data_IF_724222685301
#
_entry.id   IF_724222685301
#
_cell.length_a   1.000
_cell.length_b   1.000
_cell.length_c   1.000
_cell.angle_alpha   90.00
_cell.angle_beta   90.00
_cell.angle_gamma   90.00
#
_symmetry.space_group_name_H-M   'P 1'
#
loop_
_entity.id
_entity.type
_entity.pdbx_description
1 polymer ?
#
# COMPACT_ATOMS: atom_id res chain seq x y z
N UNK A 1 14.16 66.67 -19.61
CA UNK A 1 13.44 65.19 -19.52
C UNK A 1 13.91 64.68 -21.34
N UNK A 2 13.92 63.40 -21.46
CA UNK A 2 13.58 62.04 -20.85
C UNK A 2 14.10 61.36 -21.14
N UNK A 3 15.02 60.09 -20.04
CA UNK A 3 15.05 59.09 -20.65
C UNK A 3 15.87 58.24 -21.22
N UNK A 4 17.45 58.46 -20.51
CA UNK A 4 18.26 57.60 -21.07
C UNK A 4 19.05 56.52 -19.75
N UNK A 5 18.19 56.25 -19.30
CA UNK A 5 18.66 55.43 -17.84
C UNK A 5 17.69 54.26 -18.04
N UNK A 6 17.89 53.45 -18.87
CA UNK A 6 17.45 52.14 -19.32
C UNK A 6 18.26 51.26 -20.10
N UNK A 7 19.66 50.90 -19.68
CA UNK A 7 20.21 49.96 -19.88
C UNK A 7 19.82 49.22 -18.35
N UNK A 8 19.99 47.44 -19.45
CA UNK A 8 19.97 46.27 -18.02
C UNK A 8 18.77 46.18 -17.50
N UNK A 9 17.61 45.38 -18.11
CA UNK A 9 17.14 43.92 -17.77
C UNK A 9 16.74 42.94 -19.03
N UNK A 10 18.45 42.69 -19.09
CA UNK A 10 18.43 41.49 -20.01
C UNK A 10 18.55 40.02 -18.96
N UNK A 11 17.00 39.28 -19.83
CA UNK A 11 16.89 37.96 -19.57
C UNK A 11 17.75 37.26 -18.57
N UNK A 12 16.89 36.77 -17.19
CA UNK A 12 16.75 35.42 -16.43
C UNK A 12 15.77 34.98 -17.03
N UNK A 13 15.89 33.35 -17.99
CA UNK A 13 15.26 32.84 -18.50
C UNK A 13 15.25 31.61 -17.53
N UNK A 14 14.30 30.90 -17.02
CA UNK A 14 13.73 29.30 -17.08
C UNK A 14 14.68 29.06 -15.59
N UNK A 15 13.54 28.43 -15.53
CA UNK A 15 13.81 27.08 -14.13
C UNK A 15 14.15 26.94 -13.05
N UNK A 16 13.07 26.92 -12.04
CA UNK A 16 13.12 25.80 -11.16
C UNK A 16 11.59 25.46 -11.03
N UNK A 17 11.85 24.31 -11.86
CA UNK A 17 10.72 22.96 -11.64
C UNK A 17 11.76 22.20 -10.82
N UNK A 18 12.08 22.15 -9.77
CA UNK A 18 12.36 21.84 -8.61
C UNK A 18 11.84 20.50 -8.77
N UNK A 19 12.72 18.64 -9.08
CA UNK A 19 12.35 17.90 -9.45
C UNK A 19 11.33 17.25 -8.62
N UNK A 20 10.22 17.12 -8.77
CA UNK A 20 9.39 16.21 -8.34
C UNK A 20 9.37 15.19 -9.78
N UNK A 21 10.54 14.50 -8.91
CA UNK A 21 10.99 13.09 -9.14
C UNK A 21 10.39 12.25 -8.37
N UNK A 22 8.99 12.16 -8.53
CA UNK A 22 8.45 10.89 -7.59
C UNK A 22 8.84 9.96 -7.87
N UNK A 23 9.89 9.07 -6.88
CA UNK A 23 10.69 8.01 -7.91
C UNK A 23 9.59 7.18 -7.90
N UNK A 24 9.56 6.57 -9.24
CA UNK A 24 8.51 5.61 -10.00
C UNK A 24 9.04 4.30 -8.92
N UNK A 25 8.71 4.07 -8.04
CA UNK A 25 9.62 2.63 -7.05
C UNK A 25 8.37 2.05 -8.47
N UNK A 26 8.68 0.86 -8.87
CA UNK A 26 7.82 -0.67 -9.46
C UNK A 26 7.16 -0.86 -8.40
N UNK A 27 5.90 -0.62 -7.71
CA UNK A 27 5.55 -1.12 -6.73
C UNK A 27 5.39 -2.68 -6.52
N UNK A 28 6.25 -3.60 -6.29
CA UNK A 28 5.90 -4.91 -6.55
C UNK A 28 4.80 -5.32 -5.43
N UNK A 29 4.14 -6.24 -5.78
CA UNK A 29 3.00 -6.36 -4.76
C UNK A 29 2.88 -8.08 -4.67
N UNK A 30 2.91 -8.51 -3.45
CA UNK A 30 2.63 -9.82 -3.29
C UNK A 30 1.25 -10.47 -3.42
N UNK A 31 0.92 -11.18 -4.07
CA UNK A 31 -0.17 -11.97 -4.18
C UNK A 31 -0.79 -12.55 -3.27
N UNK A 32 -1.83 -12.19 -2.53
CA UNK A 32 -2.54 -13.20 -1.07
C UNK A 32 -3.77 -12.86 -1.68
N UNK A 33 -4.61 -13.64 -1.50
CA UNK A 33 -6.10 -14.14 -1.22
C UNK A 33 -6.52 -14.18 0.34
N UNK A 34 -7.77 -13.60 0.28
CA UNK A 34 -8.62 -13.90 1.59
C UNK A 34 -9.06 -15.21 1.93
N UNK A 35 -9.12 -16.15 2.86
CA UNK A 35 -9.47 -17.38 3.13
C UNK A 35 -9.67 -17.77 4.78
N UNK A 36 -10.37 -18.36 4.74
CA UNK A 36 -10.48 -18.91 6.38
C UNK A 36 -11.63 -18.30 7.30
N UNK A 37 -11.85 -17.13 6.31
CA UNK A 37 -13.16 -16.59 7.19
C UNK A 37 -14.43 -17.03 7.56
N UNK A 38 -15.60 -17.29 7.85
CA UNK A 38 -16.76 -17.47 8.25
C UNK A 38 -17.77 -17.71 7.20
N UNK A 39 -18.12 -18.58 6.83
CA UNK A 39 -19.71 -18.32 6.08
C UNK A 39 -20.47 -17.00 6.45
N UNK A 40 -20.43 -15.80 5.23
CA UNK A 40 -21.50 -14.94 5.71
C UNK A 40 -20.43 -13.38 6.04
N UNK A 41 -19.43 -13.81 6.17
CA UNK A 41 -17.94 -12.76 7.32
C UNK A 41 -17.50 -12.46 5.85
N UNK A 42 -16.71 -11.48 6.16
CA UNK A 42 -15.69 -10.56 5.65
C UNK A 42 -14.54 -10.30 6.51
N UNK A 43 -13.36 -10.26 5.38
CA UNK A 43 -12.17 -9.90 6.09
C UNK A 43 -11.70 -8.59 6.00
N UNK A 44 -12.13 -7.78 7.43
CA UNK A 44 -11.80 -6.18 7.61
C UNK A 44 -9.68 -5.69 6.87
N UNK A 45 -10.21 -4.79 6.10
CA UNK A 45 -9.06 -4.08 6.12
C UNK A 45 -9.37 -3.32 7.15
N UNK A 46 -8.49 -2.71 7.93
CA UNK A 46 -8.21 -1.33 8.83
C UNK A 46 -7.11 -0.31 8.79
N UNK A 47 -7.39 1.16 9.96
CA UNK A 47 -6.33 2.07 9.19
C UNK A 47 -4.99 1.85 10.20
N UNK A 48 -5.20 1.02 11.33
CA UNK A 48 -4.05 0.37 12.04
C UNK A 48 -4.18 -0.99 12.17
N UNK A 49 -3.09 -2.05 12.44
CA UNK A 49 -2.85 -3.28 12.76
C UNK A 49 -3.49 -3.56 13.91
N UNK A 50 -4.50 -3.21 13.92
CA UNK A 50 -5.38 -3.43 15.76
C UNK A 50 -6.73 -3.51 15.21
N UNK A 51 -6.98 -4.99 16.54
CA UNK A 51 -8.38 -4.80 16.42
C UNK A 51 -9.88 -3.61 16.85
N UNK A 52 -9.36 -3.14 16.98
CA UNK A 52 -9.66 -1.72 17.42
C UNK A 52 -9.52 -0.75 16.46
N UNK A 53 -9.24 -0.85 15.60
CA UNK A 53 -8.53 0.16 14.89
C UNK A 53 -10.15 0.62 13.74
N UNK A 54 -10.20 1.49 13.25
CA UNK A 54 -11.29 1.74 11.80
C UNK A 54 -11.16 0.92 10.82
N UNK A 55 -12.48 0.17 10.50
CA UNK A 55 -12.52 -0.72 9.45
C UNK A 55 -12.54 0.73 7.96
N UNK A 56 -11.72 -0.01 7.17
CA UNK A 56 -11.72 0.99 5.76
C UNK A 56 -12.73 0.12 4.55
N UNK A 57 -12.15 -1.38 4.44
CA UNK A 57 -12.90 -1.96 3.76
C UNK A 57 -13.35 -3.31 3.85
N UNK A 58 -13.58 -3.97 3.29
CA UNK A 58 -14.17 -5.30 4.20
C UNK A 58 -14.42 -6.81 2.63
N UNK A 59 -13.33 -7.50 3.08
CA UNK A 59 -12.87 -8.56 1.54
C UNK A 59 -13.70 -9.98 1.63
N UNK A 60 -14.55 -10.77 1.16
CA UNK A 60 -15.12 -11.61 1.32
C UNK A 60 -14.04 -13.23 1.14
N UNK A 61 -13.94 -14.32 1.42
CA UNK A 61 -13.57 -15.47 1.19
C UNK A 61 -13.27 -15.33 -0.37
N UNK A 62 -11.61 -15.52 -0.92
CA UNK A 62 -11.14 -16.13 -2.61
C UNK A 62 -10.68 -14.32 -2.79
N UNK A 63 -11.58 -13.22 -2.40
CA UNK A 63 -10.83 -11.52 -2.82
C UNK A 63 -9.08 -11.41 -2.78
N UNK A 64 -8.89 -11.66 -3.77
CA UNK A 64 -7.26 -11.44 -3.83
C UNK A 64 -7.10 -10.08 -3.18
N UNK A 65 -5.56 -10.04 -3.49
CA UNK A 65 -5.35 -8.57 -2.02
C UNK A 65 -3.89 -8.09 -2.65
N UNK A 66 -4.03 -6.94 -3.13
CA UNK A 66 -2.77 -6.28 -3.24
C UNK A 66 -2.06 -5.33 -2.16
N UNK A 67 -1.07 -6.93 -1.71
CA UNK A 67 -0.09 -6.65 -0.22
C UNK A 67 1.52 -6.44 -0.79
N UNK A 68 1.21 -4.94 0.15
CA UNK A 68 2.19 -4.21 -0.12
C UNK A 68 3.70 -4.70 0.25
N UNK A 69 3.76 -6.08 0.82
CA UNK A 69 5.09 -7.01 1.50
C UNK A 69 5.06 -6.72 3.06
N UNK A 70 4.45 -5.59 3.04
CA UNK A 70 5.23 -5.17 4.67
C UNK A 70 4.12 -6.03 5.83
N UNK A 71 4.61 -6.61 6.48
CA UNK A 71 3.49 -7.46 7.53
C UNK A 71 4.23 -6.55 9.10
N UNK A 72 3.73 -6.80 10.17
CA UNK A 72 3.76 -6.36 11.66
C UNK A 72 5.31 -7.54 12.07
N UNK A 73 5.91 -6.84 12.84
CA UNK A 73 7.50 -8.11 13.43
C UNK A 73 8.27 -8.01 12.09
N UNK A 74 8.55 -7.08 11.39
CA UNK A 74 9.95 -7.00 10.29
C UNK A 74 9.44 -7.79 9.30
N UNK A 75 8.17 -8.70 9.22
CA UNK A 75 8.20 -9.91 8.13
C UNK A 75 7.85 -9.08 6.83
N UNK A 76 8.39 -9.26 5.44
CA UNK A 76 8.21 -9.26 4.49
C UNK A 76 7.52 -10.24 3.55
N UNK A 77 6.74 -9.65 2.97
CA UNK A 77 5.88 -10.87 2.13
C UNK A 77 6.90 -11.40 0.98
N UNK A 78 7.33 -10.60 0.31
CA UNK A 78 8.16 -10.99 -0.65
C UNK A 78 9.39 -12.37 -0.81
N UNK A 79 9.95 -11.66 0.98
CA UNK A 79 10.72 -12.54 1.34
C UNK A 79 10.49 -14.06 1.60
N UNK A 80 9.46 -14.01 1.70
CA UNK A 80 9.11 -15.53 2.16
C UNK A 80 8.19 -16.20 0.84
N UNK A 81 8.01 -15.93 0.03
CA UNK A 81 6.97 -15.84 -1.38
C UNK A 81 7.48 -17.18 -1.94
N UNK A 82 8.94 -17.77 -1.65
CA UNK A 82 9.49 -18.68 -2.22
C UNK A 82 9.32 -20.31 -1.41
N UNK A 83 8.98 -20.11 -0.02
CA UNK A 83 8.64 -20.97 1.27
C UNK A 83 7.67 -21.84 0.49
N UNK A 84 7.02 -23.49 1.08
CA UNK A 84 6.09 -24.06 0.70
C UNK A 84 5.04 -22.56 1.54
N UNK A 85 4.10 -22.90 1.29
CA UNK A 85 2.07 -22.18 1.68
C UNK A 85 2.07 -22.36 3.07
N UNK A 86 2.65 -24.02 3.68
CA UNK A 86 2.23 -23.75 4.74
C UNK A 86 3.04 -22.81 6.08
N UNK A 87 4.55 -22.63 5.44
CA UNK A 87 5.64 -22.09 6.10
C UNK A 87 5.12 -20.64 6.34
N UNK A 88 4.79 -20.48 4.84
CA UNK A 88 4.51 -18.70 4.78
C UNK A 88 3.33 -18.14 5.53
N UNK A 89 2.22 -18.92 5.55
CA UNK A 89 0.88 -18.48 6.42
C UNK A 89 1.11 -19.00 7.74
N UNK A 90 2.31 -19.78 8.33
CA UNK A 90 2.61 -19.84 9.64
C UNK A 90 3.23 -18.42 10.19
N UNK A 91 4.34 -18.14 8.94
CA UNK A 91 5.32 -16.83 9.69
C UNK A 91 4.10 -15.60 10.01
N UNK A 92 3.24 -15.56 8.96
CA UNK A 92 2.09 -14.61 9.27
C UNK A 92 0.77 -14.34 9.90
N UNK A 93 0.52 -15.72 10.46
CA UNK A 93 -0.92 -16.19 11.18
C UNK A 93 -1.10 -15.04 12.25
N UNK A 94 -0.32 -14.45 12.93
CA UNK A 94 -0.37 -13.47 14.11
C UNK A 94 0.03 -11.90 13.89
N UNK A 95 0.62 -12.00 12.32
CA UNK A 95 0.50 -10.55 12.29
C UNK A 95 -0.62 -9.91 11.63
N UNK A 96 -0.16 -8.78 11.41
CA UNK A 96 -1.24 -7.87 10.63
C UNK A 96 -0.20 -7.58 9.27
N UNK A 97 -1.06 -7.83 7.92
CA UNK A 97 0.04 -7.52 6.77
C UNK A 97 -0.77 -6.30 6.26
N UNK A 98 0.31 -5.00 5.23
CA UNK A 98 -0.45 -4.38 4.94
C UNK A 98 -0.65 -4.46 3.44
N UNK A 99 -1.98 -3.67 3.15
CA UNK A 99 -2.55 -4.27 1.86
C UNK A 99 -2.93 -2.58 1.64
N UNK A 100 -2.63 -2.69 -0.06
CA UNK A 100 -2.73 -1.06 -0.59
C UNK A 100 -4.31 -1.34 -1.32
N UNK A 101 -5.43 -0.39 -1.61
CA UNK A 101 -6.46 -0.45 -1.33
C UNK A 101 -7.12 0.96 -1.66
N UNK A 102 -8.68 1.01 -2.28
CA UNK A 102 -9.42 1.98 -2.57
C UNK A 102 -10.51 1.84 -2.01
N UNK A 103 -10.50 2.16 -0.67
CA UNK A 103 -11.53 2.20 0.41
C UNK A 103 -13.05 2.81 0.00
N UNK A 104 -13.03 3.60 -0.65
CA UNK A 104 -13.75 4.54 -1.28
C UNK A 104 -14.21 4.51 -2.70
N UNK A 105 -13.96 3.33 -3.04
CA UNK A 105 -14.18 3.39 -5.30
C UNK A 105 -13.91 4.46 -5.92
N UNK A 106 -13.10 5.14 -5.67
CA UNK A 106 -12.96 6.78 -6.23
C UNK A 106 -11.79 7.13 -6.90
N UNK A 107 -10.87 5.83 -7.01
CA UNK A 107 -9.22 5.81 -7.25
C UNK A 107 -8.26 6.34 -6.24
N UNK A 108 -8.91 7.15 -4.61
CA UNK A 108 -7.93 7.11 -4.02
C UNK A 108 -7.26 6.11 -3.09
N UNK A 109 -6.49 5.14 -3.67
CA UNK A 109 -5.79 4.49 -3.04
C UNK A 109 -5.07 4.94 -2.12
N UNK A 110 -5.08 4.18 -0.48
CA UNK A 110 -4.49 3.80 0.96
C UNK A 110 -4.00 2.98 1.30
N UNK A 111 -2.88 2.50 1.93
CA UNK A 111 -2.83 1.74 2.92
C UNK A 111 -3.34 1.67 4.13
N UNK A 112 -3.88 -0.15 4.46
CA UNK A 112 -5.08 -0.20 5.49
C UNK A 112 -4.10 -1.99 5.46
N UNK A 113 -4.62 -2.14 6.67
CA UNK A 113 -3.85 -3.75 7.56
C UNK A 113 -5.06 -5.06 7.54
N UNK A 114 -4.78 -6.03 7.09
CA UNK A 114 -5.39 -7.17 7.27
C UNK A 114 -4.99 -8.03 8.75
N UNK A 115 -5.77 -8.97 8.87
CA UNK A 115 -5.14 -9.98 9.90
C UNK A 115 -4.47 -11.24 9.26
N UNK A 116 -3.48 -11.39 9.26
CA UNK A 116 -2.46 -12.49 8.54
C UNK A 116 -3.19 -14.02 8.50
N UNK A 117 -4.05 -14.13 9.70
CA UNK A 117 -4.72 -15.51 9.50
C UNK A 117 -5.48 -15.92 8.80
N UNK A 118 -6.23 -14.79 8.00
CA UNK A 118 -7.09 -15.03 7.24
C UNK A 118 -7.09 -14.95 5.82
N UNK A 119 -5.75 -14.66 5.58
CA UNK A 119 -4.96 -14.52 4.03
C UNK A 119 -3.92 -16.07 3.85
N UNK A 120 -4.06 -16.17 2.56
CA UNK A 120 -3.30 -17.46 2.18
C UNK A 120 -2.78 -16.90 0.86
N UNK A 121 -1.48 -17.59 0.28
CA UNK A 121 -0.80 -17.00 -1.21
C UNK A 121 -1.78 -17.63 -2.04
N UNK A 122 -1.68 -16.85 -3.17
CA UNK A 122 -2.83 -16.91 -4.11
C UNK A 122 -1.75 -17.88 -5.29
#
# INVERSE_FOLDING_TARGET
>A
MKSYVRAAAAFVVASTVLAFSGQSHATVFAAWQVAGVPFGDTLNARKYPSNTSQKQAAYPNGAVLQMTGRCTGGIDLLDIAGQPHWKQRQAIRYRWCEVWHDPAQDGHFVTGWVYGKYIVPY
#
